data_IF_542203375206
#
_entry.id   IF_542203375206
#
_cell.length_a   1.000
_cell.length_b   1.000
_cell.length_c   1.000
_cell.angle_alpha   90.00
_cell.angle_beta   90.00
_cell.angle_gamma   90.00
#
_symmetry.space_group_name_H-M   'P 1'
#
loop_
_entity.id
_entity.type
_entity.pdbx_description
1 polymer ?
#
# COMPACT_ATOMS: atom_id res chain seq x y z
N UNK A 1 7.43 -13.75 19.66
CA UNK A 1 7.86 -12.26 20.33
C UNK A 1 6.54 -11.62 20.79
N UNK A 2 5.60 -11.68 20.16
CA UNK A 2 4.66 -10.75 20.23
C UNK A 2 4.06 -11.19 22.18
N UNK A 3 4.33 -12.40 22.40
CA UNK A 3 3.22 -12.83 23.87
C UNK A 3 4.43 -12.06 25.05
N UNK A 4 5.62 -12.49 24.73
CA UNK A 4 6.90 -11.65 25.90
C UNK A 4 6.62 -10.34 25.49
N UNK A 5 6.36 -9.97 24.39
CA UNK A 5 5.94 -8.13 24.79
C UNK A 5 4.80 -7.67 25.46
N UNK A 6 3.37 -8.34 25.16
CA UNK A 6 2.50 -8.68 25.90
C UNK A 6 2.31 -8.60 27.63
N UNK A 7 2.87 -9.70 27.78
CA UNK A 7 3.16 -9.96 29.56
C UNK A 7 4.02 -9.02 29.96
N UNK A 8 5.48 -8.58 29.75
CA UNK A 8 5.94 -7.52 30.24
C UNK A 8 5.03 -6.15 29.83
N UNK A 9 4.69 -5.79 29.42
CA UNK A 9 3.66 -4.66 29.26
C UNK A 9 2.47 -4.90 30.53
N UNK A 10 1.82 -6.18 30.44
CA UNK A 10 0.57 -6.34 31.61
C UNK A 10 1.56 -6.14 32.86
N UNK A 11 2.67 -6.34 33.74
CA UNK A 11 3.37 -6.28 34.29
C UNK A 11 4.21 -4.91 34.67
N UNK A 12 3.67 -3.84 33.83
CA UNK A 12 4.88 -2.64 33.67
C UNK A 12 3.49 -2.04 33.70
N UNK A 13 2.31 -2.24 33.60
CA UNK A 13 0.75 -1.24 33.26
C UNK A 13 0.15 -0.63 34.90
N UNK A 14 0.38 0.82 35.13
CA UNK A 14 -0.43 0.55 36.51
C UNK A 14 -2.27 1.45 36.12
N UNK A 15 -2.34 1.65 34.95
CA UNK A 15 -3.58 2.35 34.17
C UNK A 15 -4.73 1.49 34.13
N UNK A 16 -5.66 1.22 34.78
CA UNK A 16 -6.47 -0.11 35.01
C UNK A 16 -7.38 -0.52 33.48
N UNK A 17 -7.66 1.03 33.14
CA UNK A 17 -8.52 0.62 31.41
C UNK A 17 -7.56 0.22 30.21
N UNK A 18 -6.19 0.59 30.80
CA UNK A 18 -5.19 0.07 29.26
C UNK A 18 -4.68 -1.09 29.82
N UNK A 19 -4.49 -1.81 30.84
CA UNK A 19 -4.45 -2.80 31.45
C UNK A 19 -5.23 -4.19 31.11
N UNK A 20 -6.70 -3.52 31.05
CA UNK A 20 -7.84 -4.71 30.06
C UNK A 20 -7.36 -5.00 29.21
N UNK A 21 -7.13 -3.48 28.22
CA UNK A 21 -6.62 -3.83 26.86
C UNK A 21 -5.80 -4.82 26.32
N UNK A 22 -4.86 -4.68 27.30
CA UNK A 22 -3.55 -5.55 26.84
C UNK A 22 -3.35 -6.86 26.99
N UNK A 23 -4.12 -7.19 28.37
CA UNK A 23 -4.69 -8.74 28.93
C UNK A 23 -5.45 -9.18 27.67
N UNK A 24 -6.92 -8.58 27.49
CA UNK A 24 -7.33 -9.33 26.04
C UNK A 24 -6.18 -9.72 24.83
N UNK A 25 -5.13 -8.69 24.64
CA UNK A 25 -3.88 -9.07 23.61
C UNK A 25 -3.38 -10.11 24.11
N UNK A 26 -2.81 -10.58 25.38
CA UNK A 26 -2.18 -11.56 25.92
C UNK A 26 -3.30 -13.27 25.35
N UNK A 27 -4.12 -12.73 25.82
CA UNK A 27 -5.15 -14.15 26.03
C UNK A 27 -5.49 -14.73 23.98
N UNK A 28 -5.91 -12.98 23.41
CA UNK A 28 -6.21 -13.75 21.85
C UNK A 28 -4.98 -14.15 22.00
N UNK A 29 -3.71 -13.68 21.81
CA UNK A 29 -2.34 -14.60 21.45
C UNK A 29 -2.17 -15.77 21.93
N UNK A 30 -2.55 -16.32 22.92
CA UNK A 30 -2.77 -17.72 23.84
C UNK A 30 -3.64 -18.74 22.81
N UNK A 31 -4.54 -17.95 22.63
CA UNK A 31 -5.85 -18.99 21.53
C UNK A 31 -5.23 -19.27 20.70
N UNK A 32 -4.83 -18.35 19.67
CA UNK A 32 -4.41 -18.23 18.52
C UNK A 32 -3.14 -19.58 18.80
N UNK A 33 -2.14 -19.22 19.62
CA UNK A 33 -1.03 -20.72 19.95
C UNK A 33 -1.60 -21.69 20.27
N UNK A 34 -2.58 -21.95 20.90
CA UNK A 34 -3.25 -23.11 21.06
C UNK A 34 -3.66 -23.84 19.83
N UNK A 35 -4.35 -23.19 19.16
CA UNK A 35 -5.18 -23.49 17.95
C UNK A 35 -4.27 -23.82 16.88
N UNK A 36 -3.22 -23.31 16.51
CA UNK A 36 -1.66 -23.88 16.04
C UNK A 36 -1.66 -25.07 16.31
N UNK A 37 -1.39 -25.51 17.89
CA UNK A 37 -0.89 -26.63 18.58
C UNK A 37 -1.70 -27.99 18.64
N UNK A 38 -3.10 -27.53 18.64
CA UNK A 38 -4.17 -28.47 18.07
C UNK A 38 -4.24 -28.73 16.60
N UNK A 39 -4.50 -28.08 15.40
CA UNK A 39 -4.24 -29.06 14.13
C UNK A 39 -2.95 -29.77 13.83
N UNK A 40 -1.83 -29.25 14.45
CA UNK A 40 -0.18 -29.49 14.62
C UNK A 40 -0.42 -31.20 14.99
N UNK A 41 -1.61 -31.79 15.91
CA UNK A 41 -2.09 -32.88 15.92
C UNK A 41 -2.48 -34.32 15.39
N UNK A 42 -3.67 -33.04 14.87
CA UNK A 42 -4.39 -33.76 13.56
C UNK A 42 -3.61 -34.27 12.21
N UNK A 43 -2.44 -33.66 11.53
CA UNK A 43 -1.83 -33.75 10.38
C UNK A 43 -0.85 -34.67 10.69
N UNK A 44 -0.92 -35.26 12.19
CA UNK A 44 0.51 -36.67 12.54
C UNK A 44 -0.14 -37.84 12.90
N UNK A 45 -1.20 -38.27 12.46
CA UNK A 45 -2.59 -39.52 11.84
C UNK A 45 -2.22 -40.23 11.12
N UNK A 46 -1.54 -39.64 9.88
CA UNK A 46 -1.19 -39.99 8.24
C UNK A 46 -0.11 -39.98 8.34
N UNK A 47 0.68 -40.73 8.18
CA UNK A 47 1.54 -41.16 6.80
C UNK A 47 2.63 -42.14 7.78
N UNK A 48 2.75 -43.40 7.34
CA UNK A 48 3.99 -44.78 7.45
C UNK A 48 4.48 -44.45 6.02
N UNK A 49 5.84 -44.36 6.80
CA UNK A 49 7.13 -45.10 5.63
C UNK A 49 7.14 -45.26 4.68
N UNK A 50 8.02 -44.54 3.81
CA UNK A 50 9.32 -45.83 3.18
C UNK A 50 10.29 -44.56 2.82
N UNK A 51 11.59 -44.94 3.12
CA UNK A 51 12.99 -43.89 2.57
C UNK A 51 13.03 -44.40 1.33
N UNK A 52 13.13 -42.77 0.59
CA UNK A 52 13.94 -42.85 -0.62
C UNK A 52 14.11 -41.51 -1.16
N UNK A 53 15.53 -40.80 -1.28
CA UNK A 53 16.25 -40.29 -2.06
C UNK A 53 14.78 -38.96 -2.22
N UNK A 54 14.52 -37.88 -1.30
CA UNK A 54 13.70 -37.32 -1.77
C UNK A 54 14.19 -36.20 -2.19
N UNK A 55 14.06 -35.18 -3.14
CA UNK A 55 13.53 -33.60 -3.40
C UNK A 55 12.69 -32.90 -2.68
N UNK A 56 13.14 -31.68 -1.98
CA UNK A 56 13.02 -30.99 -0.73
C UNK A 56 11.22 -30.26 -1.00
N UNK A 57 9.97 -31.20 -0.34
CA UNK A 57 8.59 -31.05 -0.35
C UNK A 57 8.57 -29.70 0.28
N UNK A 58 7.28 -28.85 -0.06
CA UNK A 58 7.32 -27.69 0.83
C UNK A 58 6.79 -27.99 2.37
N UNK A 59 6.17 -29.43 2.70
CA UNK A 59 6.53 -29.80 3.85
C UNK A 59 7.83 -29.57 4.62
N UNK A 60 8.58 -30.13 3.95
CA UNK A 60 9.79 -29.68 4.62
C UNK A 60 10.40 -28.52 4.90
N UNK A 61 10.51 -27.85 3.69
CA UNK A 61 10.86 -26.61 3.72
C UNK A 61 10.01 -25.90 5.41
N UNK A 62 9.09 -26.05 5.38
CA UNK A 62 8.56 -25.58 6.59
C UNK A 62 8.73 -26.55 7.60
N UNK A 63 8.75 -27.39 7.55
CA UNK A 63 9.74 -28.21 9.12
C UNK A 63 10.95 -27.67 9.35
N UNK A 64 11.80 -27.59 8.45
CA UNK A 64 13.05 -26.29 8.27
C UNK A 64 13.07 -25.15 8.72
N UNK A 65 11.94 -24.67 8.98
CA UNK A 65 11.71 -23.56 9.15
C UNK A 65 11.34 -23.08 10.97
N UNK A 66 10.56 -24.00 11.10
CA UNK A 66 10.08 -24.24 12.51
C UNK A 66 10.91 -24.86 13.20
N UNK A 67 12.01 -25.53 12.87
CA UNK A 67 13.02 -26.35 13.25
C UNK A 67 14.50 -24.79 14.12
N UNK A 68 14.49 -23.80 12.47
CA UNK A 68 14.93 -22.88 13.00
C UNK A 68 14.14 -21.23 13.95
N UNK A 69 12.77 -21.92 14.15
CA UNK A 69 11.58 -20.92 15.08
C UNK A 69 12.47 -21.95 16.60
N UNK A 70 12.58 -22.65 16.45
CA UNK A 70 12.54 -23.55 17.88
C UNK A 70 13.92 -23.42 18.19
N UNK A 71 15.23 -23.55 17.58
CA UNK A 71 16.35 -22.87 17.80
C UNK A 71 16.95 -21.72 18.13
N UNK A 72 16.18 -20.59 18.12
CA UNK A 72 16.15 -19.24 18.42
C UNK A 72 15.19 -19.41 19.56
N UNK A 73 13.92 -19.92 19.56
CA UNK A 73 13.17 -19.82 20.88
C UNK A 73 13.87 -20.61 22.54
N UNK A 74 14.56 -21.08 21.74
CA UNK A 74 15.87 -21.95 23.10
C UNK A 74 17.13 -21.19 23.51
N UNK A 75 17.41 -19.46 22.94
CA UNK A 75 18.29 -19.25 22.97
C UNK A 75 19.34 -19.32 22.21
N UNK A 76 19.85 -19.75 21.21
CA UNK A 76 20.34 -19.83 19.87
C UNK A 76 21.53 -18.82 19.52
N UNK A 77 22.19 -18.85 19.07
CA UNK A 77 23.01 -17.53 18.77
C UNK A 77 22.11 -17.32 17.32
N UNK A 78 21.75 -15.66 17.17
CA UNK A 78 21.16 -14.62 16.50
C UNK A 78 21.71 -14.93 14.90
N UNK A 79 23.06 -14.60 15.18
CA UNK A 79 23.72 -14.44 13.66
C UNK A 79 23.63 -16.34 13.11
N UNK A 80 23.45 -17.13 13.80
CA UNK A 80 23.72 -18.60 13.25
C UNK A 80 22.06 -19.18 12.39
N UNK A 81 21.21 -18.37 13.32
CA UNK A 81 19.69 -19.11 12.69
C UNK A 81 19.53 -17.87 11.59
N UNK A 82 20.04 -16.21 11.80
CA UNK A 82 19.74 -15.73 10.46
C UNK A 82 20.42 -15.89 9.37
N UNK A 83 21.68 -16.74 9.45
CA UNK A 83 22.24 -17.32 8.71
C UNK A 83 21.45 -18.34 8.09
N UNK A 84 20.81 -19.26 9.12
CA UNK A 84 20.05 -20.50 8.77
C UNK A 84 18.57 -19.97 8.07
N UNK A 85 18.26 -19.06 7.85
CA UNK A 85 17.18 -18.19 7.10
C UNK A 85 17.30 -18.14 5.82
N UNK A 86 18.15 -17.32 5.58
CA UNK A 86 18.92 -17.03 4.50
C UNK A 86 19.33 -18.07 3.35
N UNK A 87 19.95 -18.73 4.19
CA UNK A 87 20.28 -20.17 2.91
C UNK A 87 18.99 -20.75 2.41
N UNK A 88 18.04 -21.35 3.68
CA UNK A 88 16.46 -21.62 3.44
C UNK A 88 15.97 -21.12 2.37
N UNK A 89 16.06 -19.59 2.48
CA UNK A 89 15.13 -18.53 0.92
C UNK A 89 16.20 -18.97 -0.04
N UNK A 90 17.23 -18.70 0.22
CA UNK A 90 18.31 -19.51 -1.16
C UNK A 90 18.23 -20.76 -1.75
N UNK A 91 17.86 -22.10 -1.08
CA UNK A 91 17.68 -23.20 -1.28
C UNK A 91 16.30 -23.31 -1.84
N UNK A 92 15.42 -22.58 -1.16
CA UNK A 92 14.13 -22.50 -1.85
C UNK A 92 13.32 -21.87 -3.09
N UNK A 93 14.58 -20.91 -3.57
CA UNK A 93 14.78 -20.44 -5.07
C UNK A 93 15.55 -20.84 -5.74
N UNK A 94 16.65 -21.82 -5.99
CA UNK A 94 17.40 -22.76 -6.35
C UNK A 94 16.35 -24.10 -6.66
N UNK A 95 15.60 -24.60 -5.88
CA UNK A 95 14.35 -25.47 -6.52
C UNK A 95 13.17 -25.20 -7.32
N UNK A 96 12.69 -23.79 -7.07
CA UNK A 96 12.39 -23.34 -7.91
C UNK A 96 12.43 -23.21 -9.65
N UNK A 97 14.29 -23.40 -9.82
CA UNK A 97 14.28 -23.33 -10.62
C UNK A 97 15.22 -24.85 -11.53
N UNK A 98 14.88 -26.11 -10.63
CA UNK A 98 14.76 -27.61 -11.00
C UNK A 98 13.21 -28.43 -10.70
N UNK A 99 12.91 -27.83 -10.40
CA UNK A 99 10.93 -28.08 -10.68
C UNK A 99 10.32 -27.89 -12.50
N UNK A 100 11.09 -26.66 -13.32
CA UNK A 100 10.72 -26.70 -14.16
C UNK A 100 11.54 -27.66 -14.94
N UNK A 101 12.15 -28.49 -14.89
CA UNK A 101 13.05 -29.90 -15.77
C UNK A 101 11.93 -30.61 -16.64
N UNK A 102 11.59 -30.04 -17.62
CA UNK A 102 11.06 -30.49 -18.72
C UNK A 102 10.34 -29.19 -19.99
N UNK A 103 10.46 -28.33 -19.33
CA UNK A 103 10.34 -27.53 -20.78
C UNK A 103 11.49 -26.15 -20.99
N UNK A 104 12.60 -26.36 -21.91
CA UNK A 104 13.93 -25.66 -22.50
C UNK A 104 13.34 -24.18 -21.81
N UNK A 105 14.25 -23.82 -20.89
CA UNK A 105 14.56 -22.42 -20.43
C UNK A 105 14.75 -21.72 -21.69
N UNK A 106 13.57 -20.53 -22.06
CA UNK A 106 13.55 -19.72 -23.38
C UNK A 106 15.24 -18.76 -22.81
N UNK A 107 15.81 -19.24 -24.43
CA UNK A 107 17.25 -18.17 -24.30
C UNK A 107 16.57 -16.47 -24.07
N UNK A 108 17.74 -15.63 -23.50
CA UNK A 108 17.45 -14.20 -23.67
C UNK A 108 16.28 -13.47 -25.26
N UNK A 109 16.70 -14.36 -26.02
CA UNK A 109 16.74 -14.41 -27.34
C UNK A 109 15.20 -14.12 -27.70
N UNK A 110 14.67 -15.38 -26.69
CA UNK A 110 13.26 -15.92 -27.09
C UNK A 110 12.36 -14.69 -26.08
N UNK A 111 12.87 -14.53 -24.97
CA UNK A 111 12.07 -12.93 -24.52
C UNK A 111 11.84 -11.80 -24.74
N UNK A 112 13.46 -11.96 -25.86
CA UNK A 112 13.18 -10.67 -26.49
C UNK A 112 12.21 -10.17 -27.61
N UNK A 113 12.17 -11.34 -28.44
CA UNK A 113 11.07 -11.92 -29.64
C UNK A 113 9.35 -11.84 -28.98
N UNK A 114 9.39 -12.16 -27.70
CA UNK A 114 8.19 -12.30 -27.01
C UNK A 114 7.61 -10.86 -26.57
N UNK A 115 8.33 -9.57 -25.94
CA UNK A 115 8.56 -8.72 -25.64
C UNK A 115 8.65 -7.76 -27.11
N UNK A 116 8.93 -7.92 -28.15
CA UNK A 116 8.70 -6.96 -29.58
C UNK A 116 7.05 -7.76 -30.32
N UNK A 117 6.84 -8.64 -29.90
CA UNK A 117 5.75 -9.36 -30.83
C UNK A 117 4.75 -8.33 -30.15
N UNK A 118 4.72 -8.72 -28.46
CA UNK A 118 3.73 -8.33 -27.34
C UNK A 118 3.31 -6.83 -28.03
N UNK A 119 4.70 -5.84 -27.78
CA UNK A 119 4.55 -4.31 -27.56
C UNK A 119 3.81 -3.96 -29.13
N UNK A 120 4.17 -4.54 -30.48
CA UNK A 120 3.83 -4.69 -31.89
C UNK A 120 2.29 -4.52 -31.50
N UNK A 121 2.00 -5.64 -31.15
CA UNK A 121 0.11 -6.44 -31.17
C UNK A 121 -0.68 -4.73 -30.59
N UNK A 122 0.28 -4.82 -28.98
CA UNK A 122 -0.56 -3.62 -28.28
C UNK A 122 -0.86 -2.37 -28.88
N UNK A 123 0.42 -1.89 -29.85
CA UNK A 123 0.20 -0.55 -30.89
C UNK A 123 -0.26 -0.77 -31.83
N UNK A 124 -0.61 -1.93 -32.36
CA UNK A 124 -1.52 -2.17 -33.56
C UNK A 124 -3.06 -2.03 -32.85
N UNK A 125 -3.69 -2.97 -31.62
CA UNK A 125 -4.66 -2.47 -31.16
C UNK A 125 -5.04 -0.89 -30.70
N UNK A 126 -4.11 -0.88 -30.22
CA UNK A 126 -4.26 0.87 -29.25
C UNK A 126 -4.41 1.80 -30.72
N UNK A 127 -3.96 1.43 -32.19
CA UNK A 127 -4.18 2.40 -33.11
C UNK A 127 -5.68 2.03 -33.87
N UNK A 128 -5.96 0.89 -33.76
CA UNK A 128 -7.34 0.59 -34.05
C UNK A 128 -8.34 0.62 -33.16
N UNK A 129 -8.28 1.26 -31.97
CA UNK A 129 -8.93 1.68 -30.82
C UNK A 129 -9.48 0.51 -29.90
N UNK A 130 -9.07 -0.43 -29.79
CA UNK A 130 -8.95 -1.90 -29.10
C UNK A 130 -8.20 -1.83 -27.78
N UNK A 131 -8.98 -0.92 -26.83
CA UNK A 131 -8.26 -0.47 -25.67
C UNK A 131 -8.22 -2.02 -24.97
N UNK A 132 -8.88 -3.29 -24.68
CA UNK A 132 -8.70 -3.97 -24.07
C UNK A 132 -7.76 -5.27 -24.15
N UNK A 133 -7.77 -5.09 -26.06
CA UNK A 133 -6.46 -5.94 -26.53
C UNK A 133 -5.05 -5.78 -26.15
N UNK A 134 -5.10 -3.78 -26.69
CA UNK A 134 -4.43 -3.21 -26.00
C UNK A 134 -3.65 -3.28 -24.79
N UNK A 135 -4.06 -3.27 -23.48
CA UNK A 135 -3.92 -3.48 -21.82
C UNK A 135 -3.08 -4.80 -21.89
N UNK A 136 -3.78 -5.92 -22.48
CA UNK A 136 -3.57 -6.86 -22.15
C UNK A 136 -2.15 -7.53 -23.01
N UNK A 137 -2.00 -6.57 -23.68
CA UNK A 137 -1.04 -6.90 -25.19
C UNK A 137 0.08 -6.21 -24.19
N UNK A 138 -0.05 -5.13 -23.68
CA UNK A 138 1.23 -4.45 -23.45
C UNK A 138 1.37 -4.92 -21.58
N UNK A 139 0.70 -5.29 -20.91
CA UNK A 139 0.97 -6.35 -19.72
C UNK A 139 1.61 -7.39 -20.18
N UNK A 140 1.23 -8.01 -21.07
CA UNK A 140 1.87 -9.08 -21.34
C UNK A 140 3.72 -9.17 -21.87
N UNK A 141 4.23 -7.62 -22.17
CA UNK A 141 5.42 -7.70 -23.01
C UNK A 141 5.56 -6.82 -21.78
N UNK A 142 4.85 -6.19 -20.06
CA UNK A 142 5.63 -5.85 -19.23
C UNK A 142 6.05 -7.46 -18.52
N UNK A 143 5.27 -8.22 -18.68
CA UNK A 143 5.04 -9.20 -18.06
C UNK A 143 6.50 -10.08 -18.34
N UNK A 144 6.69 -10.64 -19.89
CA UNK A 144 7.76 -11.16 -20.21
C UNK A 144 9.44 -10.23 -19.96
N UNK A 145 9.07 -9.26 -19.56
CA UNK A 145 10.59 -8.73 -18.82
C UNK A 145 11.11 -8.16 -17.86
N UNK A 146 9.71 -8.36 -16.85
CA UNK A 146 9.94 -8.37 -15.19
C UNK A 146 10.65 -9.10 -14.49
N UNK A 147 11.74 -8.52 -13.75
CA UNK A 147 12.75 -9.41 -12.81
C UNK A 147 13.19 -9.94 -13.64
N UNK A 148 13.88 -9.69 -14.92
CA UNK A 148 14.33 -10.39 -16.04
C UNK A 148 15.45 -10.00 -16.65
N UNK A 149 15.98 -8.24 -16.12
CA UNK A 149 16.87 -7.85 -16.18
C UNK A 149 16.80 -6.28 -15.92
N UNK A 150 17.28 -5.53 -16.66
CA UNK A 150 16.82 -3.85 -16.12
C UNK A 150 15.51 -2.97 -16.47
N UNK A 151 15.61 -2.98 -14.94
CA UNK A 151 13.98 -2.15 -14.84
C UNK A 151 13.65 -1.15 -16.80
N UNK A 152 14.74 -0.58 -17.09
CA UNK A 152 14.80 0.01 -18.26
C UNK A 152 13.37 -0.33 -19.18
N UNK A 153 13.63 -1.43 -19.37
CA UNK A 153 12.35 -2.24 -20.96
C UNK A 153 11.31 -2.67 -20.08
N UNK A 154 10.81 -1.94 -18.70
CA UNK A 154 9.93 -2.38 -18.10
C UNK A 154 8.99 -0.85 -18.54
N UNK A 155 10.18 0.48 -18.93
CA UNK A 155 9.22 1.60 -18.84
C UNK A 155 8.50 2.30 -20.30
N UNK A 156 8.84 1.27 -21.51
CA UNK A 156 7.79 1.23 -22.43
C UNK A 156 6.33 1.11 -22.48
N UNK A 157 6.59 -0.64 -22.20
CA UNK A 157 5.39 -1.12 -21.26
C UNK A 157 4.16 -0.59 -20.66
N UNK A 158 4.90 -0.21 -19.69
CA UNK A 158 4.15 0.86 -18.69
C UNK A 158 3.80 2.35 -19.37
N UNK A 159 4.62 3.06 -19.77
CA UNK A 159 4.24 4.34 -20.66
C UNK A 159 3.20 4.07 -21.56
N UNK A 160 2.63 2.77 -22.55
CA UNK A 160 1.84 2.53 -23.32
C UNK A 160 0.52 2.31 -22.53
N UNK A 161 0.76 1.28 -21.20
CA UNK A 161 -0.68 1.25 -20.94
C UNK A 161 -0.98 2.29 -19.93
N UNK A 162 0.18 3.60 -19.99
CA UNK A 162 -1.02 4.82 -19.86
C UNK A 162 -1.35 5.63 -20.36
N UNK A 163 -0.86 5.21 -21.75
CA UNK A 163 -1.57 5.73 -23.05
C UNK A 163 -3.11 5.10 -23.59
N UNK A 164 -3.23 3.63 -22.51
CA UNK A 164 -4.09 2.97 -23.13
C UNK A 164 -5.69 3.91 -21.95
N UNK A 165 -4.82 3.96 -20.51
CA UNK A 165 -5.68 4.07 -19.42
C UNK A 165 -6.32 5.89 -20.11
N UNK A 166 -5.35 6.95 -19.99
CA UNK A 166 -5.47 8.30 -20.94
C UNK A 166 -6.69 7.88 -22.14
N UNK A 167 -6.70 7.10 -22.90
CA UNK A 167 -7.72 7.37 -23.85
C UNK A 167 -9.19 6.42 -23.25
N UNK A 168 -9.02 5.80 -22.47
CA UNK A 168 -10.24 4.95 -21.75
C UNK A 168 -11.06 6.29 -20.73
N UNK A 169 -10.30 7.12 -20.29
CA UNK A 169 -10.78 8.41 -19.30
C UNK A 169 -11.25 9.46 -20.53
N UNK A 170 -10.26 9.70 -21.20
CA UNK A 170 -11.01 10.54 -22.25
C UNK A 170 -12.62 9.98 -22.79
N UNK A 171 -12.49 8.48 -23.16
CA UNK A 171 -14.16 8.13 -23.43
C UNK A 171 -15.15 8.03 -22.42
N UNK A 172 -14.42 7.08 -21.46
CA UNK A 172 -15.66 7.22 -20.03
C UNK A 172 -15.85 8.51 -19.02
N UNK A 173 -15.21 9.09 -19.24
CA UNK A 173 -14.71 10.64 -18.62
C UNK A 173 -14.62 10.26 -16.87
N UNK A 174 -14.23 8.82 -16.70
CA UNK A 174 -13.83 8.13 -15.17
C UNK A 174 -12.88 8.55 -15.01
N UNK A 175 -12.65 9.49 -13.47
CA UNK A 175 -11.41 9.89 -12.85
C UNK A 175 -10.03 8.90 -12.80
N UNK A 176 -11.02 7.75 -12.29
CA UNK A 176 -10.13 6.89 -12.01
C UNK A 176 -9.34 5.99 -13.38
N UNK A 177 -9.51 6.26 -14.19
CA UNK A 177 -8.87 6.14 -15.94
C UNK A 177 -7.79 6.74 -15.52
N UNK A 178 -7.95 8.26 -15.58
CA UNK A 178 -6.69 9.01 -15.70
C UNK A 178 -5.77 8.58 -14.07
N UNK A 179 -6.36 8.32 -12.97
CA UNK A 179 -5.62 8.40 -12.10
C UNK A 179 -4.09 6.98 -12.01
N UNK A 180 -4.98 6.18 -12.92
CA UNK A 180 -3.79 4.77 -13.37
C UNK A 180 -3.25 5.52 -14.69
N UNK A 181 -4.05 5.96 -15.22
CA UNK A 181 -2.79 6.59 -16.35
C UNK A 181 -1.41 7.37 -15.80
N UNK A 182 -1.77 8.26 -15.12
CA UNK A 182 -0.66 9.43 -14.34
C UNK A 182 0.12 7.75 -13.10
N UNK A 183 -0.35 7.11 -12.95
CA UNK A 183 0.59 6.61 -11.83
C UNK A 183 1.79 5.31 -12.85
N UNK A 184 0.69 4.99 -13.63
CA UNK A 184 1.47 4.08 -14.89
C UNK A 184 2.61 4.88 -15.50
N UNK A 185 2.43 6.54 -15.88
CA UNK A 185 3.68 6.80 -16.47
C UNK A 185 4.35 7.28 -15.53
N UNK A 186 4.48 7.55 -14.21
CA UNK A 186 5.12 8.11 -13.49
C UNK A 186 5.92 6.88 -12.93
N UNK A 187 5.43 5.56 -12.88
CA UNK A 187 6.24 4.14 -12.84
C UNK A 187 7.03 4.22 -14.30
N UNK A 188 6.36 4.53 -15.40
CA UNK A 188 8.03 4.49 -16.44
C UNK A 188 8.65 5.42 -15.94
N UNK A 189 8.28 6.52 -15.68
CA UNK A 189 9.31 7.96 -15.56
C UNK A 189 10.48 7.88 -14.89
N UNK A 190 10.25 6.73 -13.73
CA UNK A 190 11.17 6.71 -12.88
C UNK A 190 12.24 5.83 -13.38
N UNK A 191 11.67 4.54 -14.45
CA UNK A 191 12.41 3.30 -15.08
C UNK A 191 13.49 4.20 -15.79
N UNK A 192 13.17 4.83 -16.62
CA UNK A 192 13.69 5.58 -18.06
C UNK A 192 14.24 7.04 -17.76
N UNK A 193 13.58 7.81 -17.18
CA UNK A 193 14.19 8.91 -17.05
C UNK A 193 13.72 10.02 -18.18
N UNK A 194 12.78 10.00 -19.27
CA UNK A 194 12.59 10.40 -20.38
C UNK A 194 11.61 11.73 -20.19
N UNK A 195 12.00 12.65 -20.56
CA UNK A 195 11.03 13.81 -20.99
C UNK A 195 9.84 14.05 -21.38
N UNK A 196 9.56 12.98 -22.41
CA UNK A 196 8.17 13.32 -22.76
C UNK A 196 7.23 12.36 -21.74
N UNK A 197 7.89 11.45 -21.07
CA UNK A 197 6.85 10.68 -20.03
C UNK A 197 6.69 12.08 -18.74
N UNK A 198 7.65 13.06 -18.21
CA UNK A 198 7.25 14.17 -17.80
C UNK A 198 5.76 14.99 -18.63
N UNK A 199 6.37 15.04 -19.73
CA UNK A 199 5.36 15.60 -20.69
C UNK A 199 3.98 15.07 -20.65
N UNK A 200 3.86 13.65 -20.48
CA UNK A 200 2.98 12.71 -20.98
C UNK A 200 1.74 12.90 -19.48
N UNK A 201 2.69 13.43 -18.00
CA UNK A 201 2.05 12.97 -17.01
C UNK A 201 1.33 14.43 -16.56
N UNK A 202 1.65 15.78 -17.33
CA UNK A 202 1.28 17.11 -17.31
C UNK A 202 -0.24 17.25 -18.27
N UNK A 203 -0.10 16.31 -19.74
CA UNK A 203 -0.90 16.45 -20.17
C UNK A 203 -2.44 15.46 -19.92
N UNK A 204 -2.09 14.29 -19.10
CA UNK A 204 -3.22 13.59 -18.17
C UNK A 204 -3.85 14.38 -16.90
N UNK A 205 -3.23 15.62 -16.59
CA UNK A 205 -4.01 16.28 -15.61
C UNK A 205 -4.56 16.60 -16.62
N UNK A 206 -4.02 17.81 -17.52
CA UNK A 206 -4.82 18.82 -18.11
C UNK A 206 -6.32 18.08 -18.91
N UNK A 207 -5.80 16.92 -19.83
CA UNK A 207 -6.87 15.90 -20.30
C UNK A 207 -8.07 15.58 -18.87
N UNK A 208 -7.94 15.40 -17.81
CA UNK A 208 -9.18 15.80 -16.83
C UNK A 208 -9.59 16.59 -16.78
N UNK A 209 -8.64 17.39 -16.33
CA UNK A 209 -9.21 19.15 -16.19
C UNK A 209 -10.09 19.26 -17.17
N UNK A 210 -9.86 19.23 -18.30
CA UNK A 210 -11.00 20.02 -19.99
C UNK A 210 -11.90 18.61 -19.65
N UNK A 211 -11.42 16.94 -19.49
CA UNK A 211 -12.82 16.38 -20.08
C UNK A 211 -13.46 15.50 -18.91
N UNK A 212 -13.08 15.69 -17.39
CA UNK A 212 -13.79 15.42 -16.20
C UNK A 212 -14.87 16.87 -15.59
N UNK A 213 -13.61 17.69 -15.29
CA UNK A 213 -14.05 19.08 -14.90
C UNK A 213 -14.52 20.00 -16.02
N UNK A 214 -14.66 20.14 -16.80
CA UNK A 214 -15.23 20.98 -18.06
C UNK A 214 -14.74 21.94 -17.71
N UNK A 215 -13.38 22.51 -17.34
CA UNK A 215 -12.69 23.53 -17.57
C UNK A 215 -11.88 23.68 -18.25
N UNK A 216 -11.96 24.93 -19.34
CA UNK A 216 -11.23 25.26 -20.39
C UNK A 216 -9.87 25.81 -20.41
N UNK A 217 -9.40 26.25 -19.03
CA UNK A 217 -8.23 26.88 -18.54
C UNK A 217 -7.10 26.19 -18.46
N UNK A 218 -5.79 26.96 -18.86
CA UNK A 218 -4.79 26.14 -18.61
C UNK A 218 -3.96 26.23 -17.07
N UNK A 219 -4.50 24.82 -16.53
CA UNK A 219 -3.51 24.52 -15.10
C UNK A 219 -2.43 25.24 -15.28
N UNK A 220 -1.47 26.08 -14.23
CA UNK A 220 -0.33 26.19 -14.56
C UNK A 220 -0.05 24.96 -13.63
N UNK A 221 1.15 24.75 -14.11
CA UNK A 221 2.41 23.36 -13.53
C UNK A 221 3.76 23.87 -13.01
N UNK A 222 3.54 24.23 -12.10
CA UNK A 222 4.52 24.58 -11.03
C UNK A 222 4.50 23.75 -9.77
N UNK A 223 3.16 23.90 -8.57
CA UNK A 223 3.69 23.32 -7.31
C UNK A 223 4.22 22.29 -7.06
N UNK A 224 4.07 20.53 -8.29
CA UNK A 224 4.72 19.91 -7.87
C UNK A 224 5.78 19.64 -6.85
N UNK A 225 6.95 20.44 -7.63
CA UNK A 225 8.32 19.93 -7.14
C UNK A 225 8.38 21.22 -5.69
N UNK A 226 7.63 22.02 -5.57
CA UNK A 226 7.44 22.78 -4.51
C UNK A 226 7.09 21.59 -3.35
N UNK A 227 5.70 20.94 -3.65
CA UNK A 227 5.60 19.75 -2.51
C UNK A 227 6.26 19.09 -2.45
N UNK A 228 7.12 18.12 -3.12
CA UNK A 228 8.07 17.08 -3.16
C UNK A 228 9.04 17.74 -2.20
N UNK A 229 9.45 19.24 -2.21
CA UNK A 229 10.57 19.87 -1.70
C UNK A 229 10.07 19.80 -0.05
N UNK A 230 8.67 20.56 0.15
CA UNK A 230 8.05 20.31 1.42
C UNK A 230 7.94 19.21 2.07
N UNK A 231 7.66 17.82 1.21
CA UNK A 231 7.44 16.66 1.80
C UNK A 231 8.85 16.33 2.08
N UNK A 232 10.38 16.43 1.48
CA UNK A 232 11.55 16.31 1.85
C UNK A 232 11.70 17.13 3.27
N UNK A 233 11.45 18.31 3.54
CA UNK A 233 11.76 19.20 4.31
C UNK A 233 10.94 18.28 5.87
N UNK A 234 10.23 17.87 5.45
CA UNK A 234 9.39 17.25 6.74
C UNK A 234 9.85 15.94 7.11
N UNK A 235 10.14 15.25 6.73
CA UNK A 235 11.30 14.42 6.33
C UNK A 235 12.38 14.94 6.94
N UNK A 236 12.87 15.21 6.52
CA UNK A 236 14.74 15.54 6.79
C UNK A 236 14.63 16.46 8.93
N UNK A 237 13.43 16.87 8.84
CA UNK A 237 12.91 17.78 10.22
C UNK A 237 12.62 16.12 10.89
N UNK A 238 11.98 15.38 10.68
CA UNK A 238 11.37 13.86 11.45
C UNK A 238 12.67 13.32 11.92
N UNK A 239 13.46 13.30 11.03
CA UNK A 239 14.87 12.58 11.18
C UNK A 239 15.47 13.17 11.96
N UNK A 240 15.78 14.70 12.08
CA UNK A 240 16.53 15.14 13.39
C UNK A 240 16.16 14.96 14.49
N UNK A 241 14.83 15.25 14.40
CA UNK A 241 13.94 15.60 16.00
C UNK A 241 14.24 13.54 16.19
N UNK A 242 14.23 12.40 15.51
CA UNK A 242 14.48 11.35 16.27
C UNK A 242 15.55 11.39 17.18
N UNK A 243 16.68 11.88 15.60
CA UNK A 243 18.04 11.72 16.07
C UNK A 243 18.51 12.58 17.52
N UNK A 244 17.40 13.31 17.90
CA UNK A 244 17.68 14.68 18.85
C UNK A 244 17.18 13.62 20.00
N UNK A 245 16.18 13.00 19.88
CA UNK A 245 15.01 12.17 20.56
C UNK A 245 16.25 11.20 21.31
N UNK A 246 16.70 10.37 20.63
CA UNK A 246 17.69 9.05 20.66
C UNK A 246 19.21 9.86 21.06
N UNK A 247 19.62 10.66 21.05
CA UNK A 247 20.46 11.26 21.48
C UNK A 247 20.36 11.80 23.46
N UNK A 248 19.19 12.49 23.64
CA UNK A 248 19.02 13.45 24.58
C UNK A 248 17.65 12.30 25.86
N UNK A 249 17.19 11.56 25.42
CA UNK A 249 16.62 10.75 25.96
C UNK A 249 16.54 9.18 25.60
N UNK A 250 17.82 8.31 25.91
CA UNK A 250 18.29 7.07 25.77
C UNK A 250 17.75 6.55 26.81
N UNK A 251 16.56 5.64 27.29
CA UNK A 251 16.57 4.99 28.25
C UNK A 251 17.71 3.61 28.18
N UNK A 252 18.54 3.16 27.36
CA UNK A 252 19.21 2.14 26.83
C UNK A 252 20.36 2.47 27.24
N UNK A 253 20.90 3.59 27.88
CA UNK A 253 21.99 4.47 28.02
C UNK A 253 22.50 3.92 29.58
N UNK A 254 21.23 3.55 30.46
CA UNK A 254 20.92 3.41 31.63
C UNK A 254 21.48 1.57 32.03
N UNK A 255 22.06 1.55 32.55
CA UNK A 255 21.63 0.06 33.45
C UNK A 255 20.04 -0.23 33.66
N UNK A 256 19.61 -1.33 33.75
CA UNK A 256 18.26 -2.09 33.51
C UNK A 256 17.80 -2.13 35.22
N UNK A 257 18.69 -1.98 36.20
CA UNK A 257 18.32 -1.81 37.51
C UNK A 257 18.48 0.11 37.71
N UNK A 258 18.63 0.89 37.09
CA UNK A 258 18.67 2.12 37.41
C UNK A 258 17.08 2.69 38.06
N UNK A 259 17.24 3.07 38.74
CA UNK A 259 16.09 3.93 39.47
C UNK A 259 15.34 4.83 38.67
N UNK A 260 16.02 5.45 37.66
CA UNK A 260 16.19 6.54 37.18
C UNK A 260 14.91 6.08 35.12
N UNK A 261 15.30 4.96 35.38
CA UNK A 261 15.08 4.14 33.60
C UNK A 261 13.61 4.67 33.40
N UNK A 262 12.50 4.80 34.50
CA UNK A 262 11.14 4.80 34.43
C UNK A 262 10.94 6.66 33.80
N UNK A 263 11.49 7.25 34.75
CA UNK A 263 11.48 9.16 34.77
C UNK A 263 12.36 9.34 32.88
N UNK A 264 13.68 8.54 32.41
CA UNK A 264 13.47 8.57 31.05
C UNK A 264 13.33 7.97 30.00
N UNK A 265 12.32 7.29 30.70
CA UNK A 265 11.33 6.01 29.31
C UNK A 265 9.99 7.80 29.03
N UNK A 266 9.59 7.86 30.75
CA UNK A 266 8.31 9.07 30.25
C UNK A 266 8.78 10.45 29.91
N UNK A 267 9.89 10.76 30.08
CA UNK A 267 10.65 11.99 28.70
C UNK A 267 11.10 11.44 27.21
N UNK A 268 10.67 10.67 27.12
CA UNK A 268 11.14 10.39 25.74
C UNK A 268 9.33 10.02 25.07
N UNK A 269 8.33 9.37 25.88
CA UNK A 269 7.43 9.06 25.31
C UNK A 269 6.89 10.00 25.24
N UNK A 270 6.85 11.63 26.08
CA UNK A 270 6.37 13.07 26.07
C UNK A 270 7.18 13.90 24.75
N UNK A 271 8.26 13.25 24.58
CA UNK A 271 9.04 13.52 23.59
C UNK A 271 8.49 13.30 21.94
N UNK A 272 8.11 11.86 21.98
CA UNK A 272 7.64 11.20 20.86
C UNK A 272 6.19 11.91 20.75
N UNK A 273 5.21 12.03 21.56
CA UNK A 273 3.96 12.27 21.55
C UNK A 273 4.20 14.01 20.57
N UNK A 274 4.79 14.78 21.17
CA UNK A 274 5.33 15.74 20.98
C UNK A 274 5.47 16.12 19.51
N UNK A 275 6.59 14.99 19.16
CA UNK A 275 6.53 14.92 17.49
C UNK A 275 5.80 14.46 16.66
N UNK A 276 4.99 13.30 17.10
CA UNK A 276 3.42 13.17 16.54
C UNK A 276 2.53 14.28 16.24
N UNK A 277 2.45 14.87 16.94
CA UNK A 277 1.41 16.20 17.23
C UNK A 277 1.75 17.21 16.23
N UNK A 278 3.17 17.29 16.45
CA UNK A 278 3.68 18.04 14.86
C UNK A 278 3.47 17.99 14.00
N UNK A 279 3.73 16.22 13.62
CA UNK A 279 3.92 15.62 11.98
C UNK A 279 1.85 15.78 12.04
N UNK A 280 1.51 15.33 12.91
CA UNK A 280 -0.58 15.91 12.65
C UNK A 280 -0.84 16.81 11.88
N UNK A 281 -0.30 18.23 12.42
CA UNK A 281 -0.59 19.39 12.27
C UNK A 281 0.18 20.07 10.78
N UNK A 282 1.02 19.72 10.26
CA UNK A 282 2.38 19.60 8.81
C UNK A 282 1.64 19.08 8.24
N UNK A 283 1.34 17.85 8.18
CA UNK A 283 0.40 16.95 7.41
C UNK A 283 -1.05 17.18 7.04
N UNK A 284 -2.04 17.83 8.03
CA UNK A 284 -3.08 18.72 8.28
C UNK A 284 -2.60 19.66 7.21
N UNK A 285 -1.91 20.84 7.09
CA UNK A 285 -1.27 21.73 6.48
C UNK A 285 -1.24 21.30 4.85
N UNK A 286 -0.16 20.15 4.78
CA UNK A 286 -0.31 19.74 3.50
C UNK A 286 -1.41 18.98 2.48
N UNK A 287 -2.33 19.03 3.62
CA UNK A 287 -2.87 17.93 2.84
C UNK A 287 -4.34 19.30 2.33
N UNK A 288 -4.39 19.98 3.23
CA UNK A 288 -5.19 21.39 3.14
C UNK A 288 -4.97 22.50 2.18
N UNK A 289 -3.59 22.54 2.00
CA UNK A 289 -3.17 23.32 0.32
C UNK A 289 -3.58 22.20 -0.72
N UNK A 290 -3.14 20.73 -1.16
CA UNK A 290 -3.61 20.80 -1.90
C UNK A 290 -4.84 20.41 -2.32
N UNK A 291 -5.83 20.53 -1.21
CA UNK A 291 -7.27 20.40 -1.21
C UNK A 291 -8.03 21.60 -1.99
N UNK A 292 -7.20 22.80 -1.53
CA UNK A 292 -7.39 23.84 -2.12
C UNK A 292 -6.81 24.69 -3.15
N UNK A 293 -5.80 24.56 -3.64
CA UNK A 293 -5.42 24.20 -5.09
C UNK A 293 -6.45 23.53 -5.98
N UNK A 294 -6.92 22.79 -5.75
CA UNK A 294 -7.99 21.58 -6.51
C UNK A 294 -9.14 22.21 -6.28
N UNK A 295 -9.89 23.34 -5.41
CA UNK A 295 -11.07 24.22 -5.17
C UNK A 295 -10.71 25.41 -6.17
N UNK A 296 -9.38 25.85 -6.02
CA UNK A 296 -9.53 27.39 -6.96
C UNK A 296 -9.82 26.60 -8.76
N UNK A 297 -9.37 25.78 -8.85
CA UNK A 297 -9.72 25.22 -10.40
C UNK A 297 -11.09 24.87 -10.54
N UNK A 298 -11.65 24.15 -9.48
CA UNK A 298 -13.13 23.64 -9.37
C UNK A 298 -14.26 24.42 -8.94
N UNK A 299 -13.92 25.77 -8.18
CA UNK A 299 -14.85 26.61 -8.15
C UNK A 299 -15.21 25.87 -6.71
N UNK A 300 -15.89 27.01 -5.66
CA UNK A 300 -15.74 26.69 -3.83
C UNK A 300 -17.21 25.18 -4.06
N UNK A 301 -17.36 24.63 -3.18
CA UNK A 301 -17.82 23.34 -2.75
C UNK A 301 -19.48 23.76 -2.73
N UNK A 302 -19.90 23.07 -3.30
CA UNK A 302 -21.62 22.91 -3.58
C UNK A 302 -22.30 23.11 -2.57
N UNK A 303 -21.61 22.69 -1.38
CA UNK A 303 -22.63 22.40 0.39
C UNK A 303 -21.45 22.63 1.23
N UNK A 304 -21.90 22.81 2.53
CA UNK A 304 -21.25 22.49 3.64
C UNK A 304 -20.13 20.71 3.57
N UNK A 305 -19.34 20.72 3.79
CA UNK A 305 -18.44 19.87 3.98
C UNK A 305 -17.73 19.72 4.93
N UNK A 306 -17.13 18.25 5.34
CA UNK A 306 -16.26 18.06 6.35
C UNK A 306 -15.09 17.50 5.64
N UNK A 307 -14.10 17.23 5.87
CA UNK A 307 -12.89 16.30 5.69
C UNK A 307 -12.15 15.47 6.30
N UNK A 308 -12.45 14.58 6.75
CA UNK A 308 -11.52 13.79 7.92
C UNK A 308 -10.99 12.40 7.34
N UNK A 309 -9.52 12.90 7.95
CA UNK A 309 -8.69 12.10 8.52
C UNK A 309 -8.79 10.44 8.67
N UNK A 310 -8.58 9.50 8.53
CA UNK A 310 -8.59 8.18 8.96
C UNK A 310 -7.73 7.65 9.21
N UNK A 311 -7.44 6.16 9.73
CA UNK A 311 -6.22 5.51 10.58
C UNK A 311 -5.59 6.10 11.00
N UNK A 312 -3.86 6.19 10.75
CA UNK A 312 -2.74 6.94 11.04
C UNK A 312 -3.16 8.54 10.95
N UNK A 313 -3.77 8.83 10.60
CA UNK A 313 -4.04 10.28 11.16
C UNK A 313 -4.88 10.78 11.76
N UNK A 314 -5.93 9.59 12.46
CA UNK A 314 -7.43 10.29 13.09
C UNK A 314 -6.73 9.48 14.53
N UNK A 315 -5.91 8.58 14.66
CA UNK A 315 -4.99 8.47 15.85
C UNK A 315 -3.62 8.93 16.26
N UNK A 316 -3.21 9.87 15.57
CA UNK A 316 -2.27 11.00 15.66
C UNK A 316 -1.11 10.10 15.49
N UNK A 317 -0.91 8.98 15.14
CA UNK A 317 0.48 8.24 14.52
C UNK A 317 0.86 8.50 13.31
N UNK A 318 0.73 9.51 12.57
CA UNK A 318 0.65 9.69 11.89
C UNK A 318 2.38 9.65 11.01
N UNK A 319 2.94 9.35 10.04
CA UNK A 319 4.32 9.99 9.80
C UNK A 319 4.45 10.48 8.29
N UNK A 320 5.44 11.20 7.72
CA UNK A 320 5.83 11.31 6.38
C UNK A 320 5.23 10.26 5.41
N UNK A 321 5.56 8.97 5.74
CA UNK A 321 5.38 7.78 4.68
C UNK A 321 4.02 6.91 5.15
N UNK A 322 2.95 7.60 6.06
CA UNK A 322 1.94 7.17 5.71
C UNK A 322 0.65 7.44 4.90
N UNK A 323 -0.29 6.65 4.27
CA UNK A 323 -1.19 6.66 3.23
C UNK A 323 -2.26 7.03 3.97
N UNK A 324 -2.48 7.93 2.85
CA UNK A 324 -4.14 8.76 2.80
C UNK A 324 -4.92 8.47 2.95
N UNK A 325 -6.06 8.17 4.31
CA UNK A 325 -7.12 7.26 4.18
C UNK A 325 -7.71 8.48 5.09
N UNK A 326 -9.02 9.03 4.29
CA UNK A 326 -9.91 9.86 4.81
C UNK A 326 -11.28 9.42 4.35
N UNK A 327 -12.40 10.39 4.57
CA UNK A 327 -13.63 10.15 4.31
C UNK A 327 -14.15 11.71 4.38
N UNK A 328 -15.37 12.21 3.51
CA UNK A 328 -15.61 13.53 3.20
C UNK A 328 -17.63 13.83 3.91
N UNK A 329 -17.46 14.24 4.54
CA UNK A 329 -18.91 14.50 5.15
C UNK A 329 -19.89 15.81 4.67
N UNK A 330 -20.86 15.40 4.14
CA UNK A 330 -21.86 16.42 3.38
C UNK A 330 -22.73 16.86 3.84
N UNK A 331 -23.11 17.69 3.84
CA UNK A 331 -24.52 18.13 4.10
C UNK A 331 -25.82 17.60 3.48
N UNK A 332 -26.26 17.15 2.69
CA UNK A 332 -26.74 16.23 1.58
C UNK A 332 -26.01 15.60 0.33
N UNK A 333 -26.96 14.64 0.41
CA UNK A 333 -26.17 13.37 -0.57
C UNK A 333 -27.02 13.32 -1.62
N UNK A 334 -26.65 14.66 -2.47
CA UNK A 334 -27.62 14.99 -3.85
C UNK A 334 -26.34 14.39 -5.05
N UNK A 335 -26.49 14.33 -6.34
CA UNK A 335 -25.71 13.79 -7.24
C UNK A 335 -24.62 15.03 -7.11
N UNK A 336 -25.20 15.83 -7.40
CA UNK A 336 -24.64 17.48 -7.31
C UNK A 336 -23.49 17.80 -6.71
N UNK A 337 -23.69 17.35 -5.68
CA UNK A 337 -22.58 17.71 -4.33
C UNK A 337 -22.02 16.55 -4.48
N UNK A 338 -22.24 15.42 -4.58
CA UNK A 338 -21.23 14.08 -4.41
C UNK A 338 -20.57 13.86 -5.30
N UNK A 339 -20.77 14.12 -7.08
CA UNK A 339 -19.90 14.57 -8.04
C UNK A 339 -19.01 15.12 -7.73
N UNK A 340 -19.47 16.30 -7.42
CA UNK A 340 -18.51 17.82 -7.44
C UNK A 340 -16.82 16.64 -6.25
N UNK A 341 -17.36 16.62 -5.07
CA UNK A 341 -16.26 15.64 -3.98
C UNK A 341 -15.74 14.38 -4.59
N UNK A 342 -16.58 13.39 -5.85
CA UNK A 342 -15.78 12.36 -6.66
C UNK A 342 -14.86 13.16 -7.39
N UNK A 343 -14.69 14.03 -7.98
CA UNK A 343 -14.02 15.00 -9.15
C UNK A 343 -12.79 15.26 -8.25
N UNK A 344 -13.19 16.12 -6.71
CA UNK A 344 -12.06 16.55 -5.77
C UNK A 344 -11.46 15.16 -5.59
N UNK A 345 -11.87 14.39 -5.12
CA UNK A 345 -10.79 13.26 -5.04
C UNK A 345 -10.21 12.46 -5.87
N UNK A 346 -10.45 12.34 -7.19
CA UNK A 346 -9.70 12.22 -8.13
C UNK A 346 -8.71 13.14 -8.61
N UNK A 347 -8.84 14.42 -8.83
CA UNK A 347 -8.18 15.70 -9.21
C UNK A 347 -6.83 15.84 -7.86
N UNK A 348 -7.53 15.49 -6.68
CA UNK A 348 -6.44 15.21 -5.17
C UNK A 348 -5.45 13.83 -5.60
N UNK A 349 -5.59 12.88 -5.97
CA UNK A 349 -5.46 11.69 -6.11
C UNK A 349 -4.29 11.66 -7.36
N UNK A 350 -4.80 12.71 -8.15
CA UNK A 350 -3.80 12.87 -9.49
C UNK A 350 -2.48 13.36 -9.15
N UNK A 351 -2.86 14.66 -8.16
CA UNK A 351 -1.93 15.57 -7.68
C UNK A 351 -0.52 14.98 -6.98
N UNK A 352 -1.14 14.03 -5.83
CA UNK A 352 -0.60 13.01 -5.51
C UNK A 352 0.46 11.79 -5.83
N UNK A 353 -0.15 11.36 -7.03
CA UNK A 353 0.68 10.81 -7.80
C UNK A 353 1.33 11.04 -8.64
N UNK A 354 0.98 12.41 -9.21
CA UNK A 354 2.65 12.95 -9.19
C UNK A 354 3.84 13.69 -8.39
N UNK A 355 3.13 13.69 -7.04
CA UNK A 355 4.43 13.32 -6.41
C UNK A 355 5.87 11.98 -6.52
N UNK A 356 5.06 11.34 -7.37
CA UNK A 356 5.58 10.22 -7.60
C UNK A 356 6.21 9.39 -6.51
N UNK A 357 5.76 8.65 -5.80
CA UNK A 357 5.90 7.66 -4.56
C UNK A 357 4.34 6.58 -4.33
N UNK A 358 3.41 6.95 -5.35
CA UNK A 358 2.52 5.56 -5.42
C UNK A 358 3.16 4.41 -6.38
N UNK A 359 3.09 3.86 -5.54
CA UNK A 359 2.95 2.50 -6.40
C UNK A 359 2.24 1.43 -7.12
N UNK A 360 2.56 0.89 -8.29
CA UNK A 360 1.51 0.47 -9.23
C UNK A 360 0.45 -0.64 -8.62
N UNK A 361 0.82 -1.36 -7.41
CA UNK A 361 0.18 -2.50 -7.01
C UNK A 361 -0.92 -1.75 -6.07
N UNK A 362 -1.23 -0.64 -5.69
CA UNK A 362 -2.05 0.54 -4.86
C UNK A 362 -3.02 0.71 -6.16
N UNK A 363 -3.18 0.73 -7.34
CA UNK A 363 -3.93 1.48 -8.33
C UNK A 363 -5.05 -0.18 -8.70
N UNK A 364 -4.69 -1.11 -8.61
CA UNK A 364 -5.48 -2.19 -8.83
C UNK A 364 -5.78 -2.09 -10.02
N UNK A 365 -5.03 -2.39 -10.62
CA UNK A 365 -4.75 -2.42 -12.66
C UNK A 365 -5.27 -3.83 -13.03
N UNK A 366 -6.38 -4.35 -13.28
CA UNK A 366 -6.71 -5.70 -13.32
C UNK A 366 -5.53 -6.43 -13.97
N UNK A 367 -5.20 -5.87 -15.12
CA UNK A 367 -3.85 -6.64 -16.41
C UNK A 367 -3.04 -6.63 -15.17
N UNK A 368 -2.55 -6.04 -14.14
CA UNK A 368 -0.94 -5.74 -13.56
C UNK A 368 -1.39 -6.95 -12.02
N UNK A 369 -2.42 -6.34 -11.35
CA UNK A 369 -2.80 -7.24 -9.92
C UNK A 369 -4.46 -6.83 -9.92
N UNK A 370 -4.97 -8.24 -10.41
CA UNK A 370 -6.41 -8.41 -9.91
C UNK A 370 -6.33 -9.33 -8.92
N UNK A 371 -7.01 -8.25 -7.82
CA UNK A 371 -7.40 -8.72 -6.21
C UNK A 371 -8.41 -9.74 -5.80
N UNK A 372 -9.56 -9.34 -7.04
CA UNK A 372 -10.56 -10.24 -6.88
C UNK A 372 -10.74 -11.39 -7.78
N UNK A 373 -10.00 -11.85 -8.57
CA UNK A 373 -9.24 -13.17 -9.28
C UNK A 373 -9.29 -14.14 -8.18
N UNK A 374 -9.72 -15.75 -8.39
CA UNK A 374 -9.69 -16.76 -7.85
C UNK A 374 -8.17 -17.17 -8.11
N UNK A 375 -7.45 -16.89 -9.15
CA UNK A 375 -6.42 -17.00 -10.19
C UNK A 375 -5.39 -16.09 -9.43
N UNK A 376 -4.15 -16.97 -8.48
CA UNK A 376 -3.26 -16.43 -8.00
C UNK A 376 -2.25 -15.89 -8.67
N UNK A 377 -2.23 -16.41 -9.98
CA UNK A 377 -1.27 -15.85 -11.26
C UNK A 377 -1.89 -14.71 -11.73
N UNK A 378 -2.89 -14.07 -11.44
CA UNK A 378 -3.70 -12.46 -12.40
C UNK A 378 -3.23 -11.70 -11.43
N UNK A 379 -2.12 -11.67 -10.14
CA UNK A 379 -1.90 -10.94 -9.03
C UNK A 379 -0.61 -10.72 -9.24
N UNK A 380 0.43 -10.55 -10.18
CA UNK A 380 1.83 -11.08 -10.79
C UNK A 380 2.59 -9.72 -10.27
N UNK A 381 2.50 -8.36 -10.57
CA UNK A 381 3.21 -7.02 -10.94
C UNK A 381 3.36 -6.88 -9.28
N UNK A 382 4.84 -6.31 -9.00
CA UNK A 382 5.49 -6.41 -8.26
C UNK A 382 6.56 -4.72 -8.36
N UNK A 383 5.92 -3.77 -7.76
CA UNK A 383 6.98 -2.46 -7.73
C UNK A 383 7.89 -2.22 -7.00
N UNK A 384 8.92 -2.51 -7.39
CA UNK A 384 10.28 -2.45 -6.57
C UNK A 384 11.00 -0.86 -6.98
N UNK A 385 10.81 -0.04 -8.08
CA UNK A 385 11.55 0.97 -8.46
C UNK A 385 11.10 2.07 -8.13
N UNK A 386 9.48 2.17 -8.25
CA UNK A 386 8.49 3.24 -7.57
C UNK A 386 9.32 3.92 -6.05
N UNK A 387 9.70 4.73 -5.92
CA UNK A 387 9.88 4.99 -4.54
C UNK A 387 8.33 4.87 -3.96
N UNK A 388 8.49 4.45 -2.70
CA UNK A 388 6.62 4.22 -1.44
C UNK A 388 6.97 5.80 -0.41
N UNK A 389 6.08 6.44 -0.49
CA UNK A 389 5.62 7.68 0.61
C UNK A 389 4.14 8.06 0.39
N UNK A 390 4.15 9.09 0.19
CA UNK A 390 2.91 9.81 0.22
C UNK A 390 1.92 9.24 -0.66
N UNK A 391 1.03 8.29 -0.30
CA UNK A 391 0.10 7.79 -1.50
C UNK A 391 -1.30 7.69 -0.84
N UNK A 392 -2.53 7.43 -1.76
CA UNK A 392 -3.72 7.30 -1.10
C UNK A 392 -3.41 5.78 -0.84
N UNK A 393 -4.37 5.26 0.19
CA UNK A 393 -4.55 3.84 0.61
C UNK A 393 -4.96 3.16 -0.36
N UNK A 394 -3.88 2.18 -0.84
CA UNK A 394 -4.51 1.09 -1.91
C UNK A 394 -5.72 0.47 -1.49
N UNK A 395 -5.92 0.29 -3.24
CA UNK A 395 -7.31 -0.24 -3.98
C UNK A 395 -7.56 -1.74 -3.54
N UNK A 396 -7.22 -2.11 -2.38
CA UNK A 396 -6.74 -4.12 -2.30
C UNK A 396 -8.08 -4.00 -1.39
N UNK A 397 -8.21 -5.56 -1.52
CA UNK A 397 -9.63 -5.86 -0.52
C UNK A 397 -9.07 -5.46 0.94
N UNK A 398 -10.44 -5.24 1.83
CA UNK A 398 -10.23 -4.88 2.93
C UNK A 398 -9.29 -3.46 3.47
N UNK A 399 -8.67 -3.14 2.31
CA UNK A 399 -7.91 -1.62 2.20
C UNK A 399 -8.70 -0.60 1.55
N UNK A 400 -8.00 0.49 1.05
CA UNK A 400 -8.95 1.88 0.38
C UNK A 400 -9.86 2.81 1.20
N UNK A 401 -9.31 2.82 2.32
CA UNK A 401 -10.59 3.73 2.87
C UNK A 401 -10.14 5.53 2.50
N UNK A 402 -10.63 5.71 1.44
CA UNK A 402 -10.70 6.75 0.51
C UNK A 402 -12.39 6.89 0.05
N UNK A 403 -12.63 8.42 -0.17
CA UNK A 403 -13.46 9.02 -0.30
C UNK A 403 -14.16 8.04 -1.70
N UNK A 404 -13.53 7.36 -2.16
CA UNK A 404 -14.28 6.70 -3.86
C UNK A 404 -14.43 5.23 -3.11
N UNK A 405 -13.94 4.53 -2.41
CA UNK A 405 -14.60 3.28 -1.84
C UNK A 405 -13.59 2.31 -2.68
N UNK A 406 -14.21 1.20 -1.98
CA UNK A 406 -13.46 -0.01 -2.94
C UNK A 406 -14.40 -0.24 -4.66
N UNK A 407 -14.48 0.35 -5.25
CA UNK A 407 -14.96 0.39 -6.65
C UNK A 407 -16.45 -0.78 -7.01
N UNK A 408 -16.82 -0.71 -8.10
CA UNK A 408 -18.27 -1.33 -8.50
C UNK A 408 -18.59 -2.96 -7.84
N UNK A 409 -17.48 -3.23 -7.31
CA UNK A 409 -17.60 -5.31 -7.29
C UNK A 409 -17.77 -5.53 -5.66
N UNK A 410 -17.75 -4.32 -4.98
CA UNK A 410 -18.19 -4.36 -3.52
C UNK A 410 -19.73 -4.47 -3.58
N UNK A 411 -19.77 -5.12 -2.82
CA UNK A 411 -21.82 -5.42 -2.52
C UNK A 411 -21.91 -4.68 -1.57
N UNK A 412 -22.07 -3.22 -1.98
CA UNK A 412 -22.93 -2.08 -0.96
C UNK A 412 -21.85 -0.95 -1.67
N UNK A 413 -22.36 0.46 -1.57
CA UNK A 413 -21.65 2.06 -2.00
C UNK A 413 -20.84 2.10 -0.71
N UNK A 414 -19.27 1.37 -1.25
CA UNK A 414 -18.01 1.65 -0.18
C UNK A 414 -17.97 3.23 -0.03
N UNK A 415 -18.19 4.18 -0.82
CA UNK A 415 -18.07 5.35 -0.91
C UNK A 415 -18.18 5.72 0.37
N UNK A 416 -17.35 6.72 0.65
CA UNK A 416 -16.74 7.34 2.15
C UNK A 416 -17.64 9.00 1.74
N UNK A 417 -18.17 9.15 0.71
CA UNK A 417 -18.70 10.55 0.70
C UNK A 417 -20.33 10.22 1.19
N UNK A 418 -20.14 10.76 2.42
CA UNK A 418 -21.80 10.34 2.88
C UNK A 418 -22.03 11.95 3.34
N UNK A 419 -23.77 11.86 4.10
CA UNK A 419 -23.98 12.76 5.43
C UNK A 419 -23.56 12.06 6.74
N UNK A 420 -23.16 12.93 7.72
CA UNK A 420 -22.81 12.05 9.11
C UNK A 420 -23.37 11.18 9.61
N UNK A 421 -25.16 10.93 9.16
CA UNK A 421 -25.99 10.31 9.98
C UNK A 421 -25.86 8.86 8.71
N UNK A 422 -25.68 9.16 7.36
CA UNK A 422 -25.17 7.83 6.44
C UNK A 422 -23.46 6.60 7.03
N UNK A 423 -22.51 7.73 6.85
CA UNK A 423 -21.59 7.51 7.31
C UNK A 423 -21.70 6.44 8.88
N UNK A 424 -22.01 7.19 9.92
CA UNK A 424 -23.03 6.36 10.90
C UNK A 424 -23.33 5.03 10.79
N UNK A 425 -23.95 4.53 9.44
CA UNK A 425 -24.15 3.34 9.50
C UNK A 425 -23.57 2.61 8.68
N UNK A 426 -22.38 3.17 8.27
CA UNK A 426 -21.26 2.28 6.99
C UNK A 426 -20.33 1.44 8.55
N UNK A 427 -20.23 2.63 9.50
CA UNK A 427 -19.40 1.90 10.38
C UNK A 427 -20.50 1.11 11.43
N UNK A 428 -21.22 1.07 11.66
CA UNK A 428 -21.71 -0.25 12.03
C UNK A 428 -21.86 -1.35 11.76
N UNK A 429 -21.96 -1.23 10.36
CA UNK A 429 -21.99 -2.56 9.89
C UNK A 429 -20.88 -2.77 9.38
N UNK A 430 -19.33 -2.11 9.45
CA UNK A 430 -18.02 -2.99 9.32
C UNK A 430 -17.87 -3.32 10.35
N UNK A 431 -18.03 -2.52 11.97
CA UNK A 431 -18.38 -3.00 12.80
C UNK A 431 -18.97 -4.16 13.21
N UNK A 432 -19.75 -4.29 12.85
CA UNK A 432 -20.38 -5.78 12.68
C UNK A 432 -20.31 -6.79 11.79
N UNK A 433 -19.67 -6.67 11.15
CA UNK A 433 -19.16 -7.56 9.95
C UNK A 433 -17.73 -8.23 10.91
N UNK A 434 -17.06 -7.10 11.30
CA UNK A 434 -15.25 -7.49 12.01
C UNK A 434 -16.10 -8.22 13.19
N UNK A 435 -16.88 -7.90 13.74
CA UNK A 435 -17.49 -8.79 15.29
C UNK A 435 -17.87 -10.17 14.46
N UNK A 436 -18.44 -10.35 13.69
CA UNK A 436 -19.19 -11.65 12.87
C UNK A 436 -17.73 -12.46 12.45
N UNK A 437 -16.66 -12.03 11.77
CA UNK A 437 -15.79 -12.50 11.64
C UNK A 437 -14.55 -12.89 12.59
N UNK A 438 -15.09 -12.46 14.11
CA UNK A 438 -13.92 -12.72 15.24
C UNK A 438 -13.03 -11.80 15.39
N UNK A 439 -13.44 -10.46 15.07
CA UNK A 439 -12.19 -9.53 15.21
C UNK A 439 -13.11 -8.97 16.50
N UNK A 440 -11.94 -8.84 17.76
CA UNK A 440 -12.65 -8.13 18.56
C UNK A 440 -11.82 -6.80 18.73
N UNK A 441 -12.88 -5.80 17.65
CA UNK A 441 -12.55 -4.19 18.05
C UNK A 441 -12.44 -3.40 19.14
N UNK A 442 -10.85 -2.88 19.98
CA UNK A 442 -11.50 -2.04 20.86
C UNK A 442 -11.92 -0.56 20.03
N UNK A 443 -13.00 -0.42 20.99
CA UNK A 443 -13.60 0.87 20.23
C UNK A 443 -13.51 1.82 21.44
N UNK A 444 -12.38 2.56 21.12
CA UNK A 444 -12.04 4.37 21.28
C UNK A 444 -13.21 4.97 21.20
#
# INVERSE_FOLDING_TARGET
MALALYVAAVVRCDNRDQGEGIEHRYEYTERLLQGVYMSSKESQAREQSTEDKETATPAKVAGMFQDLDKKWAAGGNTDSVLVGYAQLMRSARSERQRGAGGRISPTRVDDDIEYEEHLHAGCRALQTGDLETAEQSFAAALKSVHFKGPHGKEAEPLYRLGEVYLKRGIQSKDGGDFTKAAALCNAALVRSRREDMEERVQEITQAFVKEVLKVEQKVDSDDTEKHKLMLKADRDYVEKEIKRIDQEVDPYSLDENDPQIREVEMKRVEAIKALFQTLVDQRKTFIAGHVDECMEVMGPPPCKYAMIGLGSQATGLVTPYSDLEFAILVEEEIEHNVSYFRNLTHYLHLKVINLGETILPAMGISSLNDFYSDNPLDNWFYDSVTPRGFAFDGAMPHACKTPLGRGRNSSGSSELIRTPSNMTNILKEDLTLHIKKGYHLAIC
#
